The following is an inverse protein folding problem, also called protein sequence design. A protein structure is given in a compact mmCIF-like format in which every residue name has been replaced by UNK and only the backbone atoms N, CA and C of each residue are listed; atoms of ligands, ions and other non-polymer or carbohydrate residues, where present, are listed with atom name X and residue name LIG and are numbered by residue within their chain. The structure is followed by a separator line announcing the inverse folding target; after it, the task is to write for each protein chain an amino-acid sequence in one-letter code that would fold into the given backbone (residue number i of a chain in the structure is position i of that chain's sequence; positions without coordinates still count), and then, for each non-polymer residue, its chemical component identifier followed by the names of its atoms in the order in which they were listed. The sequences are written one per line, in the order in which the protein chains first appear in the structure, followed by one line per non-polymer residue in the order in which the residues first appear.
data_IF_931676027097
#
_entry.id   IF_931676027097
#
_cell.length_a   1.000
_cell.length_b   1.000
_cell.length_c   1.000
_cell.angle_alpha   90.00
_cell.angle_beta   90.00
_cell.angle_gamma   90.00
#
_symmetry.space_group_name_H-M   'P 1'
#
loop_
_entity.id
_entity.type
_entity.pdbx_description
1 polymer ?
#
# COMPACT_ATOMS: atom_id res chain seq x y z
N UNK A 1 -16.30 34.35 35.81
CA UNK A 1 -16.03 33.45 36.51
C UNK A 1 -16.62 32.81 35.38
N UNK A 2 -17.64 32.86 34.96
CA UNK A 2 -18.17 32.10 33.30
C UNK A 2 -17.71 31.62 32.26
N UNK A 3 -16.72 32.78 31.86
CA UNK A 3 -15.94 32.80 30.88
C UNK A 3 -14.72 31.59 31.07
N UNK A 4 -14.15 31.75 32.21
CA UNK A 4 -12.85 31.10 32.81
C UNK A 4 -13.32 29.25 32.55
N UNK A 5 -14.47 29.19 33.25
CA UNK A 5 -15.30 27.54 33.39
C UNK A 5 -15.35 27.11 31.54
N UNK A 6 -15.60 28.23 30.70
CA UNK A 6 -15.63 27.73 29.21
C UNK A 6 -14.31 27.30 28.81
N UNK A 7 -13.80 28.19 28.85
CA UNK A 7 -11.99 27.92 28.71
C UNK A 7 -11.31 26.85 29.09
N UNK A 8 -11.69 26.56 30.47
CA UNK A 8 -11.16 24.82 30.99
C UNK A 8 -11.97 23.89 30.52
N UNK A 9 -13.58 23.66 30.14
CA UNK A 9 -14.00 22.55 29.54
C UNK A 9 -13.62 22.59 28.23
N UNK A 10 -13.21 23.84 27.58
CA UNK A 10 -12.91 23.67 26.00
C UNK A 10 -11.45 23.03 26.03
N UNK A 11 -10.67 23.55 26.62
CA UNK A 11 -9.09 22.61 27.54
C UNK A 11 -9.46 21.11 27.15
N UNK A 12 -10.09 20.90 28.34
CA UNK A 12 -10.25 19.19 28.89
C UNK A 12 -10.67 18.75 27.26
N UNK A 13 -11.51 18.72 26.78
CA UNK A 13 -12.22 18.08 25.38
C UNK A 13 -11.06 17.76 24.16
N UNK A 14 -9.81 19.12 24.21
CA UNK A 14 -8.73 18.07 23.16
C UNK A 14 -7.91 17.34 23.85
N UNK A 15 -7.65 17.00 24.99
CA UNK A 15 -6.60 16.10 25.54
C UNK A 15 -7.61 14.07 24.76
N UNK A 16 -9.09 14.78 24.46
CA UNK A 16 -9.17 12.96 24.36
C UNK A 16 -9.20 12.23 23.03
N UNK A 17 -7.91 12.86 22.30
CA UNK A 17 -7.66 12.24 21.18
C UNK A 17 -6.78 10.98 21.54
N UNK A 18 -7.08 10.17 22.40
CA UNK A 18 -6.52 8.64 22.72
C UNK A 18 -6.40 7.91 21.66
N UNK A 19 -5.63 8.10 20.62
CA UNK A 19 -5.52 7.15 19.63
C UNK A 19 -5.40 5.65 20.35
N UNK A 20 -5.92 5.01 19.82
CA UNK A 20 -5.75 3.95 20.50
C UNK A 20 -3.97 2.64 20.63
N UNK A 21 -3.89 3.53 21.65
CA UNK A 21 -2.00 2.95 21.45
C UNK A 21 -1.69 1.16 21.43
N UNK A 22 -0.86 1.14 21.21
CA UNK A 22 -0.32 -0.76 21.66
C UNK A 22 -0.08 -0.42 23.18
N UNK A 23 -0.87 -1.11 24.57
CA UNK A 23 -0.49 -1.36 25.58
C UNK A 23 -0.39 -2.50 25.68
N UNK A 24 0.61 -2.78 26.66
CA UNK A 24 1.27 -4.43 26.83
C UNK A 24 0.79 -5.55 26.21
N UNK A 25 1.10 -5.40 25.03
CA UNK A 25 0.95 -6.72 24.09
C UNK A 25 1.46 -7.64 24.39
N UNK A 26 0.67 -8.67 24.04
CA UNK A 26 1.03 -9.99 24.04
C UNK A 26 2.69 -10.45 22.90
N UNK A 27 3.40 -10.99 23.63
CA UNK A 27 4.37 -11.04 22.57
C UNK A 27 3.95 -12.43 21.72
N UNK A 28 4.28 -12.39 20.34
CA UNK A 28 3.81 -14.10 19.57
C UNK A 28 4.77 -14.05 18.40
N UNK A 29 5.62 -15.29 19.08
CA UNK A 29 7.28 -15.70 18.05
C UNK A 29 6.36 -15.70 17.08
N UNK A 30 5.84 -15.59 15.58
CA UNK A 30 5.10 -16.02 14.51
C UNK A 30 5.43 -14.73 14.01
N UNK A 31 5.38 -14.97 12.34
CA UNK A 31 4.98 -13.87 11.78
C UNK A 31 3.46 -13.30 11.43
N UNK A 32 3.70 -12.38 11.07
CA UNK A 32 1.67 -11.60 10.66
C UNK A 32 0.99 -12.90 10.01
N UNK A 33 0.13 -12.82 10.60
CA UNK A 33 -0.63 -13.61 8.59
C UNK A 33 -1.17 -12.12 7.62
N UNK A 34 -0.48 -11.79 7.25
CA UNK A 34 -0.80 -10.52 6.22
C UNK A 34 -1.03 -10.66 4.64
N UNK A 35 -1.87 -9.87 3.92
CA UNK A 35 -2.22 -10.33 2.97
C UNK A 35 -2.12 -9.07 2.11
N UNK A 36 -1.75 -8.62 0.99
CA UNK A 36 -0.59 -9.48 0.38
C UNK A 36 0.55 -10.18 1.36
N UNK A 37 1.24 -11.35 1.06
CA UNK A 37 2.56 -11.56 1.81
C UNK A 37 3.46 -11.00 1.41
N UNK A 38 4.07 -10.04 2.08
CA UNK A 38 5.40 -9.17 2.05
C UNK A 38 6.57 -9.83 2.86
N UNK A 39 6.40 -10.53 3.38
CA UNK A 39 7.39 -10.70 4.27
C UNK A 39 8.74 -11.83 3.69
N UNK A 40 9.66 -10.71 4.15
CA UNK A 40 11.35 -11.19 3.55
C UNK A 40 11.22 -10.75 1.62
N UNK A 41 10.11 -10.16 1.38
CA UNK A 41 10.27 -9.91 -0.37
C UNK A 41 10.97 -8.59 -0.43
N UNK A 42 11.74 -8.67 -1.65
CA UNK A 42 12.46 -7.76 -2.24
C UNK A 42 12.11 -6.76 -3.24
N UNK A 43 11.90 -5.30 -3.44
CA UNK A 43 10.78 -4.33 -3.70
C UNK A 43 11.83 -3.27 -4.14
N UNK A 44 11.59 -2.85 -5.67
CA UNK A 44 11.92 -1.55 -6.11
C UNK A 44 12.50 -0.49 -4.92
N UNK A 45 13.17 0.58 -5.02
CA UNK A 45 13.02 1.68 -4.22
C UNK A 45 11.77 2.91 -4.58
N UNK A 46 11.67 2.56 -6.07
CA UNK A 46 10.52 3.38 -6.58
C UNK A 46 9.06 2.60 -6.56
N UNK A 47 8.77 1.65 -5.72
CA UNK A 47 7.52 1.09 -5.91
C UNK A 47 6.49 1.87 -5.04
N UNK A 48 5.28 1.48 -5.52
CA UNK A 48 4.29 1.87 -5.23
C UNK A 48 3.99 1.54 -3.19
N UNK A 49 2.69 2.12 -2.38
CA UNK A 49 2.92 1.86 -1.30
C UNK A 49 2.82 0.28 -0.88
N UNK A 50 3.10 -0.98 -0.31
CA UNK A 50 3.24 -2.13 0.14
C UNK A 50 1.72 -2.19 0.88
N UNK A 51 0.20 -1.84 0.68
CA UNK A 51 0.01 -1.59 1.39
C UNK A 51 -1.26 -2.86 1.69
N UNK A 52 -1.27 -3.77 2.93
CA UNK A 52 -1.81 -5.26 3.21
C UNK A 52 -3.16 -4.97 4.48
N UNK A 53 -3.42 -6.63 4.58
CA UNK A 53 -4.70 -6.56 5.58
C UNK A 53 -3.87 -7.68 6.26
N UNK A 54 -4.29 -7.58 7.45
CA UNK A 54 -4.68 -8.81 8.34
C UNK A 54 -5.71 -9.96 7.79
N UNK A 55 -5.04 -11.32 7.47
CA UNK A 55 -6.17 -12.24 7.10
C UNK A 55 -7.25 -12.42 8.00
N UNK A 56 -7.32 -12.26 9.12
CA UNK A 56 -8.43 -12.91 9.82
C UNK A 56 -9.36 -11.34 9.98
N UNK A 57 -10.51 -11.36 9.58
CA UNK A 57 -11.06 -10.11 9.30
C UNK A 57 -12.05 -9.45 10.72
N UNK A 58 -11.59 -10.40 12.14
CA UNK A 58 -12.58 -10.40 13.26
C UNK A 58 -11.72 -9.51 14.39
N UNK A 59 -10.21 -8.80 13.32
CA UNK A 59 -9.95 -7.69 13.92
C UNK A 59 -10.34 -6.35 14.36
N UNK A 60 -10.14 -5.76 15.23
CA UNK A 60 -10.56 -4.49 15.48
C UNK A 60 -9.83 -3.00 15.03
N UNK A 61 -8.35 -3.56 15.17
CA UNK A 61 -7.48 -2.34 14.34
C UNK A 61 -6.13 -3.21 14.58
N UNK A 62 -5.45 -2.77 13.64
CA UNK A 62 -3.46 -2.90 13.43
C UNK A 62 -2.99 -1.76 13.50
N UNK A 63 -1.67 -2.03 14.35
CA UNK A 63 -0.76 -0.99 14.33
C UNK A 63 0.52 -1.55 13.81
N UNK A 64 0.78 -0.51 12.91
CA UNK A 64 2.15 -1.11 12.16
C UNK A 64 3.15 -0.03 12.17
N UNK A 65 4.40 -0.16 12.54
CA UNK A 65 5.45 0.62 12.85
C UNK A 65 6.75 0.09 11.19
N UNK A 66 7.09 1.08 10.98
CA UNK A 66 8.08 0.99 9.68
C UNK A 66 9.53 1.15 9.81
N UNK A 67 10.28 0.85 9.64
CA UNK A 67 11.95 1.60 10.26
C UNK A 67 13.12 1.09 9.11
N UNK A 68 13.78 1.52 8.77
CA UNK A 68 14.84 1.47 8.25
C UNK A 68 16.19 1.75 8.57
N UNK A 69 17.09 1.79 8.42
CA UNK A 69 18.47 2.65 9.01
C UNK A 69 18.50 4.20 8.78
N UNK A 70 17.86 4.37 8.36
CA UNK A 70 17.78 6.03 7.61
C UNK A 70 16.69 6.52 7.65
N UNK A 71 16.21 7.84 7.60
CA UNK A 71 14.85 8.40 7.57
C UNK A 71 13.64 8.48 9.02
N UNK A 72 12.75 8.94 9.01
CA UNK A 72 11.56 8.70 9.74
C UNK A 72 11.31 7.42 9.40
N UNK A 73 10.86 6.78 11.10
CA UNK A 73 9.54 5.43 10.74
C UNK A 73 8.56 6.45 10.48
N UNK A 74 7.66 5.10 9.77
CA UNK A 74 6.32 5.54 9.19
C UNK A 74 5.33 4.28 10.02
N UNK A 75 4.15 5.08 10.89
CA UNK A 75 3.87 4.72 11.48
C UNK A 75 1.83 4.39 11.22
N UNK A 76 1.38 3.58 10.87
CA UNK A 76 -0.09 3.44 10.66
C UNK A 76 -0.80 2.63 12.09
N UNK A 77 -1.98 3.22 12.53
CA UNK A 77 -2.61 2.68 13.90
C UNK A 77 -3.97 2.99 12.94
N UNK A 78 -4.92 1.40 12.26
CA UNK A 78 -6.03 1.88 11.43
C UNK A 78 -6.38 0.98 11.55
N UNK A 79 -8.01 0.49 10.36
CA UNK A 79 -8.38 -0.78 9.94
C UNK A 79 -7.76 -1.33 9.30
N UNK A 80 -7.01 -0.47 8.51
CA UNK A 80 -6.32 -0.94 7.36
C UNK A 80 -5.19 -0.47 7.24
N UNK A 81 -4.37 -1.57 6.78
CA UNK A 81 -2.70 -0.70 6.90
C UNK A 81 -2.37 0.35 4.74
N UNK A 82 -2.85 1.47 4.91
CA UNK A 82 -2.11 2.30 3.78
C UNK A 82 -1.31 3.19 3.95
N UNK A 83 -0.53 3.18 3.70
CA UNK A 83 1.03 3.91 3.53
C UNK A 83 0.90 5.23 2.95
N UNK A 84 1.34 6.29 3.75
CA UNK A 84 0.92 7.43 2.84
C UNK A 84 2.02 7.90 1.68
N UNK A 85 1.92 7.65 0.74
CA UNK A 85 3.15 7.91 -0.47
C UNK A 85 3.67 8.55 -1.04
N UNK A 86 3.93 9.95 -0.01
CA UNK A 86 4.70 10.77 0.14
C UNK A 86 6.05 10.09 1.54
N UNK A 87 5.81 9.81 2.36
CA UNK A 87 6.40 9.05 3.60
C UNK A 87 7.00 7.56 3.30
N UNK A 88 6.95 6.75 2.37
CA UNK A 88 6.69 5.40 2.25
C UNK A 88 7.66 5.53 0.97
N UNK A 89 8.04 6.80 0.28
CA UNK A 89 8.77 7.23 -1.30
C UNK A 89 9.87 7.27 -0.58
N UNK A 90 9.83 8.62 0.48
CA UNK A 90 10.97 9.08 1.42
C UNK A 90 12.03 7.36 2.01
N UNK A 91 10.98 6.69 2.72
CA UNK A 91 11.59 5.82 3.55
C UNK A 91 12.55 4.94 2.38
N UNK A 92 12.19 4.24 1.29
CA UNK A 92 12.44 3.38 0.44
C UNK A 92 13.69 4.35 -0.01
N UNK A 93 13.92 5.14 -0.67
CA UNK A 93 14.85 6.23 -1.42
C UNK A 93 16.27 6.30 -0.57
N UNK A 94 15.47 6.57 1.35
CA UNK A 94 16.65 6.75 2.07
C UNK A 94 17.11 4.90 2.24
N UNK A 95 16.96 4.11 2.04
CA UNK A 95 17.00 3.05 2.42
C UNK A 95 17.55 1.72 1.69
N UNK A 96 17.79 2.40 0.03
CA UNK A 96 18.27 1.86 -1.19
C UNK A 96 18.86 0.88 -0.87
N UNK A 97 19.06 -0.17 -1.60
CA UNK A 97 20.14 -1.07 -1.37
C UNK A 97 20.03 -2.05 0.08
N UNK A 98 19.20 -1.98 1.24
CA UNK A 98 19.04 -2.09 2.51
C UNK A 98 17.54 -2.86 2.64
N UNK A 99 17.02 -2.52 3.97
CA UNK A 99 16.00 -3.15 4.00
C UNK A 99 15.27 -2.39 5.46
N UNK A 100 14.04 -2.41 5.16
CA UNK A 100 12.73 -2.70 6.03
C UNK A 100 12.41 -3.32 7.01
N UNK A 101 12.57 -2.66 8.28
CA UNK A 101 11.48 -3.76 9.68
C UNK A 101 10.42 -3.40 9.89
N UNK A 102 9.35 -4.42 9.83
CA UNK A 102 7.90 -4.03 10.29
C UNK A 102 7.44 -5.06 11.45
N UNK A 103 7.22 -4.01 12.19
CA UNK A 103 6.81 -4.25 13.57
C UNK A 103 5.26 -4.62 13.21
N UNK A 104 4.31 -5.57 14.13
CA UNK A 104 3.23 -5.40 13.10
C UNK A 104 2.47 -6.03 14.54
N UNK A 105 1.15 -5.36 15.27
CA UNK A 105 0.52 -5.44 16.49
C UNK A 105 -1.12 -5.65 15.89
N UNK A 106 -1.61 -6.61 16.23
CA UNK A 106 -3.13 -6.19 16.24
C UNK A 106 -3.87 -6.34 17.60
N UNK A 107 -4.68 -5.87 17.38
CA UNK A 107 -6.10 -5.40 18.14
C UNK A 107 -7.35 -6.48 17.80
N UNK A 108 -7.48 -7.37 19.04
CA UNK A 108 -8.82 -8.23 18.77
C UNK A 108 -9.43 -8.33 20.33
N UNK A 109 -10.49 -8.71 20.51
CA UNK A 109 -11.28 -9.08 22.13
C UNK A 109 -10.71 -7.97 22.75
N UNK A 110 -10.55 -6.55 22.65
CA UNK A 110 -9.92 -5.73 23.62
C UNK A 110 -8.33 -5.84 23.27
N UNK A 111 -7.61 -6.93 23.37
CA UNK A 111 -6.14 -7.03 23.48
C UNK A 111 -5.41 -6.71 22.31
N UNK A 112 -4.20 -6.67 22.44
CA UNK A 112 -3.11 -6.12 21.91
C UNK A 112 -2.18 -7.27 21.51
N UNK A 113 -2.11 -8.18 20.03
CA UNK A 113 -0.65 -8.95 20.11
C UNK A 113 -0.10 -8.25 19.23
N UNK A 114 1.70 -8.05 19.28
CA UNK A 114 2.57 -7.74 18.58
C UNK A 114 3.39 -9.24 18.06
N UNK A 115 3.55 -9.22 16.71
CA UNK A 115 4.03 -10.44 16.25
C UNK A 115 5.60 -10.33 15.73
N UNK A 116 6.34 -11.25 15.52
CA UNK A 116 7.58 -11.24 15.14
C UNK A 116 7.82 -10.36 14.27
N UNK A 117 8.96 -9.46 14.35
CA UNK A 117 9.08 -8.29 13.13
C UNK A 117 9.46 -9.32 11.97
N UNK A 118 9.52 -8.81 10.73
CA UNK A 118 9.92 -9.34 9.63
C UNK A 118 10.72 -8.01 8.79
N UNK A 119 11.60 -8.01 7.81
CA UNK A 119 12.46 -7.64 7.18
C UNK A 119 11.15 -7.45 5.71
N UNK A 120 11.88 -6.41 5.01
CA UNK A 120 11.64 -5.95 3.48
C UNK A 120 12.63 -5.55 2.85
N UNK A 121 13.02 -6.09 1.95
CA UNK A 121 14.37 -6.15 1.67
C UNK A 121 14.35 -4.90 0.03
N UNK A 122 15.04 -3.61 0.39
CA UNK A 122 15.35 -2.64 -0.96
C UNK A 122 15.84 -3.08 -2.07
N UNK A 123 15.59 -3.17 -3.19
CA UNK A 123 16.79 -3.46 -4.40
C UNK A 123 17.40 -2.40 -4.76
N UNK A 124 18.88 -1.97 -4.58
CA UNK A 124 19.95 -1.34 -5.38
C UNK A 124 19.59 -0.65 -6.81
N UNK A 125 18.87 -1.58 -7.53
CA UNK A 125 18.71 -1.68 -9.35
C UNK A 125 17.24 -0.64 -9.00
N UNK A 126 16.93 -0.43 -10.01
CA UNK A 126 16.03 0.34 -10.96
C UNK A 126 14.84 -0.13 -11.64
N UNK A 127 13.73 0.18 -11.14
CA UNK A 127 12.73 -0.74 -12.11
C UNK A 127 12.28 0.07 -13.61
N UNK A 128 11.57 -0.15 -14.23
CA UNK A 128 10.88 0.53 -15.25
C UNK A 128 9.60 0.95 -14.35
N UNK A 129 9.50 2.60 -15.29
CA UNK A 129 8.87 3.66 -14.52
C UNK A 129 7.09 2.88 -14.44
N UNK A 130 6.61 1.79 -15.42
CA UNK A 130 5.49 1.65 -15.61
C UNK A 130 5.21 -0.08 -16.39
N UNK A 131 3.67 -0.70 -16.51
CA UNK A 131 3.31 -1.65 -16.81
C UNK A 131 2.41 -1.21 -17.81
N UNK A 132 2.03 -1.95 -18.99
CA UNK A 132 1.17 -2.02 -20.10
C UNK A 132 0.74 -2.96 -20.06
N UNK A 133 -0.36 -3.70 -20.41
CA UNK A 133 -1.42 -4.57 -20.08
C UNK A 133 -2.82 -4.72 -20.62
N UNK A 134 -3.06 -5.77 -21.32
CA UNK A 134 -4.44 -5.54 -21.54
C UNK A 134 -5.33 -6.36 -20.53
N UNK A 135 -6.10 -5.18 -19.91
CA UNK A 135 -6.96 -5.68 -18.75
C UNK A 135 -8.38 -6.06 -19.46
N UNK A 136 -8.90 -7.28 -18.90
CA UNK A 136 -10.22 -7.88 -19.64
C UNK A 136 -10.76 -8.63 -17.82
N UNK A 137 -12.30 -7.36 -17.65
CA UNK A 137 -12.66 -7.86 -16.91
C UNK A 137 -13.92 -8.96 -16.73
N UNK A 138 -13.86 -9.43 -15.58
CA UNK A 138 -14.70 -10.64 -15.90
C UNK A 138 -16.48 -10.25 -16.19
N UNK A 139 -17.15 -11.53 -16.73
CA UNK A 139 -18.34 -11.26 -17.60
C UNK A 139 -18.34 -10.63 -18.74
N UNK A 140 -19.99 -10.90 -19.26
CA UNK A 140 -19.38 -9.97 -20.53
C UNK A 140 -20.51 -8.55 -20.75
N UNK A 141 -20.84 -7.71 -19.16
CA UNK A 141 -21.49 -6.45 -18.98
C UNK A 141 -20.21 -5.43 -19.11
N UNK A 142 -18.79 -6.10 -18.66
CA UNK A 142 -17.25 -5.11 -19.07
C UNK A 142 -16.79 -5.10 -20.20
N UNK A 143 -17.49 -5.30 -21.54
CA UNK A 143 -17.02 -5.47 -22.69
C UNK A 143 -16.40 -3.83 -22.73
N UNK A 144 -17.12 -2.83 -22.15
CA UNK A 144 -16.54 -1.46 -23.13
C UNK A 144 -15.41 -1.01 -21.99
N UNK A 145 -14.88 -1.71 -20.94
CA UNK A 145 -13.68 -1.12 -20.14
C UNK A 145 -12.73 -2.72 -20.52
N UNK A 146 -12.61 -3.22 -21.09
CA UNK A 146 -11.83 -4.33 -21.81
C UNK A 146 -10.52 -3.21 -23.09
N UNK A 147 -9.44 -3.26 -22.57
CA UNK A 147 -8.64 -2.58 -23.55
C UNK A 147 -7.03 -2.96 -22.73
N UNK A 148 -6.24 -1.81 -23.36
CA UNK A 148 -5.12 -1.95 -23.23
C UNK A 148 -5.04 -0.70 -22.24
N UNK A 149 -4.41 -0.71 -20.83
CA UNK A 149 -3.92 0.02 -20.11
C UNK A 149 -2.79 0.04 -19.74
N UNK A 150 -2.18 1.17 -18.84
CA UNK A 150 -0.52 1.63 -18.18
C UNK A 150 -0.84 1.59 -16.66
N UNK A 151 0.17 1.31 -15.92
CA UNK A 151 -0.03 1.50 -14.57
C UNK A 151 1.46 1.96 -14.26
N UNK A 152 1.35 3.21 -13.87
CA UNK A 152 2.68 3.67 -13.24
C UNK A 152 3.10 2.84 -11.97
N UNK A 153 4.13 2.24 -11.99
CA UNK A 153 4.98 1.62 -10.69
C UNK A 153 5.31 2.05 -9.65
N UNK A 154 5.21 3.30 -9.47
CA UNK A 154 5.55 4.19 -8.23
C UNK A 154 4.19 4.46 -7.79
N UNK A 155 2.91 4.56 -8.26
CA UNK A 155 1.92 4.48 -7.65
C UNK A 155 0.77 3.30 -8.25
N UNK A 156 -0.12 3.69 -7.13
CA UNK A 156 -1.80 2.78 -7.33
C UNK A 156 -2.64 3.01 -9.18
N UNK A 157 -1.75 4.31 -9.72
CA UNK A 157 -2.95 4.71 -10.84
C UNK A 157 -2.71 3.92 -12.11
N UNK A 158 -3.66 3.83 -12.56
CA UNK A 158 -4.12 2.78 -13.76
C UNK A 158 -4.51 3.98 -14.50
N UNK A 159 -4.45 3.43 -15.73
CA UNK A 159 -4.98 4.73 -17.07
C UNK A 159 -5.31 3.86 -17.98
N UNK A 160 -6.66 3.77 -18.75
CA UNK A 160 -6.70 3.41 -20.07
C UNK A 160 -6.02 4.23 -20.99
N UNK A 161 -5.32 3.20 -22.37
CA UNK A 161 -4.45 3.83 -23.21
C UNK A 161 -6.05 3.83 -24.40
N UNK A 162 -6.73 2.48 -24.75
CA UNK A 162 -7.57 2.31 -25.93
C UNK A 162 -8.05 1.04 -25.11
N UNK A 163 -9.46 1.69 -24.83
CA UNK A 163 -10.44 0.89 -24.36
C UNK A 163 -11.76 0.36 -26.36
N UNK A 164 -12.27 -1.13 -25.97
CA UNK A 164 -12.83 -1.16 -27.12
C UNK A 164 -14.31 -0.53 -27.68
N UNK A 165 -14.10 0.38 -26.86
CA UNK A 165 -15.32 1.34 -27.01
C UNK A 165 -14.71 2.71 -27.83
N UNK A 166 -13.37 2.72 -28.05
CA UNK A 166 -12.83 3.82 -29.12
C UNK A 166 -13.84 3.26 -30.50
N UNK A 167 -13.92 2.37 -30.93
CA UNK A 167 -14.56 2.06 -31.88
C UNK A 167 -15.69 1.16 -31.89
N UNK A 168 -16.89 1.49 -32.62
CA UNK A 168 -17.62 0.87 -32.33
C UNK A 168 -17.75 -1.32 -33.09
N UNK A 169 -17.87 -2.24 -32.18
CA UNK A 169 -17.52 -3.23 -32.86
C UNK A 169 -16.41 -3.53 -33.18
N UNK A 170 -15.26 -3.16 -32.28
CA UNK A 170 -14.01 -3.66 -32.08
C UNK A 170 -13.99 -4.02 -31.09
N UNK A 171 -12.58 -5.01 -31.00
CA UNK A 171 -11.75 -5.95 -29.84
C UNK A 171 -10.55 -5.51 -30.07
N UNK A 172 -10.04 -4.48 -28.50
CA UNK A 172 -8.60 -4.40 -28.57
C UNK A 172 -7.88 -6.10 -28.25
N UNK A 173 -7.24 -6.56 -28.66
CA UNK A 173 -6.52 -7.65 -28.24
C UNK A 173 -4.75 -7.74 -28.15
N UNK A 174 -4.78 -7.96 -29.80
CA UNK A 174 -3.10 -8.06 -29.79
C UNK A 174 -2.21 -7.07 -29.97
N UNK A 175 -1.35 -6.76 -28.81
CA UNK A 175 -0.41 -5.67 -28.86
C UNK A 175 0.93 -6.37 -28.55
N UNK A 176 2.44 -5.87 -29.22
CA UNK A 176 3.40 -5.71 -28.80
C UNK A 176 4.37 -4.58 -28.84
N UNK A 177 5.03 -4.97 -27.87
CA UNK A 177 6.01 -3.51 -27.29
C UNK A 177 7.41 -3.64 -28.37
N UNK A 178 8.28 -2.54 -28.31
CA UNK A 178 9.32 -2.22 -28.68
C UNK A 178 10.40 -2.76 -27.49
N UNK A 179 10.84 -4.08 -27.41
CA UNK A 179 11.39 -4.62 -27.01
C UNK A 179 10.66 -4.30 -24.77
N UNK A 180 11.45 -3.36 -24.53
CA UNK A 180 11.07 -2.73 -23.47
C UNK A 180 10.49 -1.79 -23.04
N UNK A 181 10.60 -1.01 -24.13
CA UNK A 181 9.94 0.14 -24.27
C UNK A 181 8.49 0.12 -23.85
N UNK A 182 7.90 0.70 -22.70
CA UNK A 182 6.16 0.86 -22.94
C UNK A 182 5.95 1.71 -23.29
N UNK A 183 7.21 3.36 -23.96
CA UNK A 183 6.16 4.15 -24.45
C UNK A 183 5.91 3.81 -26.21
N UNK A 184 6.23 2.51 -27.10
CA UNK A 184 6.06 2.19 -27.89
C UNK A 184 5.63 1.06 -28.08
N UNK A 185 4.28 0.64 -28.46
CA UNK A 185 3.93 -0.58 -28.86
C UNK A 185 2.92 -0.64 -30.23
N UNK A 186 2.93 -1.57 -31.05
CA UNK A 186 1.68 -1.86 -31.86
C UNK A 186 0.61 -2.19 -31.54
N UNK A 187 -0.65 -2.26 -31.78
CA UNK A 187 -2.06 -2.60 -31.74
C UNK A 187 -2.53 -3.20 -33.25
N UNK A 188 -3.07 -4.38 -32.77
CA UNK A 188 -4.07 -5.20 -33.89
C UNK A 188 -5.46 -4.59 -33.79
N UNK A 189 -6.04 -4.18 -34.30
CA UNK A 189 -7.42 -3.86 -34.45
C UNK A 189 -8.11 -4.44 -35.16
#
# INVERSE_FOLDING_TARGET
MRKLILLYSICIALFTACGDSVVSPEQIEKYPSIYPDYIGVTVPATIAPMNFSYTDTSYERIDVIVKGHQGKEVHINAKHVNFPEKEWKQLLTSNQGDSLLFTVSIKQKGKWSTYKPFPMYISPHPIDYGLVYRKIAPGYEVYSRMGIYERDLSSHKERPLVENTLVKGMCVNCHAFNRTDPSHFSLHI
#
